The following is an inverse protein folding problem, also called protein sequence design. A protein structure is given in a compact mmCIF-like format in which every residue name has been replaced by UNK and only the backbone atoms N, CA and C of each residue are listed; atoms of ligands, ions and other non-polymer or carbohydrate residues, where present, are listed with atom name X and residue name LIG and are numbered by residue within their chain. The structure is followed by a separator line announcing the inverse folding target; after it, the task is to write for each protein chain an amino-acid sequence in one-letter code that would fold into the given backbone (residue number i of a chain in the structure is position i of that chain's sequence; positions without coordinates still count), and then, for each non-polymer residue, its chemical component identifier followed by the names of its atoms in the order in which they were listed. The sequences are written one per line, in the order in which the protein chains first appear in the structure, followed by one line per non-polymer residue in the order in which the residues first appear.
data_IF_976989779701
#
_entry.id   IF_976989779701
#
_cell.length_a   1.000
_cell.length_b   1.000
_cell.length_c   1.000
_cell.angle_alpha   90.00
_cell.angle_beta   90.00
_cell.angle_gamma   90.00
#
_symmetry.space_group_name_H-M   'P 1'
#
loop_
_entity.id
_entity.type
_entity.pdbx_description
1 polymer ?
#
# COMPACT_ATOMS: atom_id res chain seq x y z
N UNK A 1 5.16 8.68 -18.88
CA UNK A 1 4.60 7.36 -19.14
C UNK A 1 3.51 6.89 -18.57
N UNK A 2 2.53 5.96 -18.85
CA UNK A 2 1.72 4.96 -17.94
C UNK A 2 2.00 3.44 -18.78
N UNK A 3 2.19 2.95 -17.56
CA UNK A 3 2.59 1.27 -17.51
C UNK A 3 1.33 0.67 -16.90
N UNK A 4 0.55 -0.42 -17.39
CA UNK A 4 -0.65 -1.16 -16.50
C UNK A 4 0.45 -2.10 -15.86
N UNK A 5 -0.21 -2.26 -14.68
CA UNK A 5 0.27 -3.76 -13.58
C UNK A 5 -0.96 -4.03 -13.11
N UNK A 6 -1.78 -4.81 -13.76
CA UNK A 6 -2.95 -5.69 -12.70
C UNK A 6 -4.50 -4.47 -13.40
N UNK A 7 -4.26 -4.20 -12.14
CA UNK A 7 -5.41 -3.52 -11.99
C UNK A 7 -4.89 -1.85 -11.47
N UNK A 8 -3.78 -1.39 -11.43
CA UNK A 8 -3.11 -0.44 -11.19
C UNK A 8 -2.87 0.19 -12.43
N UNK A 9 -2.47 1.57 -12.39
CA UNK A 9 -2.22 2.50 -13.80
C UNK A 9 -0.69 2.83 -12.56
N UNK A 10 0.37 2.49 -13.32
CA UNK A 10 1.83 3.31 -13.11
C UNK A 10 1.97 4.54 -13.54
N UNK A 11 1.66 5.59 -13.80
CA UNK A 11 2.13 6.76 -14.48
C UNK A 11 3.55 7.66 -13.95
N UNK A 12 4.41 7.31 -14.62
CA UNK A 12 5.59 8.31 -14.58
C UNK A 12 6.02 9.67 -14.76
N UNK A 13 5.01 9.47 -15.65
CA UNK A 13 5.16 10.98 -16.42
C UNK A 13 6.24 12.45 -15.92
N UNK A 14 5.61 12.49 -14.49
CA UNK A 14 6.20 13.69 -13.09
C UNK A 14 7.03 12.45 -12.51
N UNK A 15 7.81 11.49 -12.63
CA UNK A 15 9.12 11.17 -12.43
C UNK A 15 10.01 12.06 -12.57
N UNK A 16 11.04 12.39 -11.48
CA UNK A 16 12.50 12.97 -11.89
C UNK A 16 13.22 12.18 -12.26
N UNK A 17 12.99 10.83 -12.12
CA UNK A 17 14.59 9.93 -12.19
C UNK A 17 15.22 9.80 -11.43
N UNK A 18 14.89 10.07 -9.89
CA UNK A 18 15.41 9.88 -9.01
C UNK A 18 14.93 9.64 -7.75
N UNK A 19 14.76 8.61 -6.59
CA UNK A 19 14.21 8.54 -5.20
C UNK A 19 14.64 9.75 -4.26
N UNK A 20 13.77 10.59 -4.27
CA UNK A 20 14.25 11.49 -3.26
C UNK A 20 13.94 11.14 -1.62
N UNK A 21 12.92 10.52 -1.75
CA UNK A 21 12.81 9.42 -0.37
C UNK A 21 12.64 7.75 -0.47
N UNK A 22 13.55 7.23 0.55
CA UNK A 22 13.70 5.41 0.84
C UNK A 22 14.01 5.26 1.80
N UNK A 23 12.52 4.32 2.58
CA UNK A 23 13.69 3.71 3.50
C UNK A 23 14.47 2.56 3.37
N UNK A 24 14.78 2.53 2.36
CA UNK A 24 15.90 1.37 1.99
C UNK A 24 15.58 0.68 2.20
N UNK A 25 16.71 -0.76 2.61
CA UNK A 25 16.48 -2.37 2.21
C UNK A 25 15.08 -2.73 3.04
N UNK A 26 14.44 -2.04 3.83
CA UNK A 26 12.91 -2.41 4.20
C UNK A 26 11.72 -2.72 3.64
N UNK A 27 12.50 -1.78 2.40
CA UNK A 27 11.58 -1.90 1.34
C UNK A 27 11.34 -2.64 0.01
N UNK A 28 12.68 -3.20 -0.01
CA UNK A 28 13.07 -4.58 -0.22
C UNK A 28 12.35 -6.03 0.32
N UNK A 29 12.53 -5.49 1.60
CA UNK A 29 11.62 -6.78 2.68
C UNK A 29 10.70 -6.64 1.92
N UNK A 30 9.85 -5.92 2.13
CA UNK A 30 8.23 -5.71 2.18
C UNK A 30 7.69 -6.43 0.49
N UNK A 31 8.73 -5.90 -0.19
CA UNK A 31 8.46 -6.34 -1.67
C UNK A 31 8.67 -8.03 -1.73
N UNK A 32 9.42 -8.61 -1.24
CA UNK A 32 9.76 -9.74 -1.40
C UNK A 32 8.59 -10.36 -0.07
N UNK A 33 8.08 -10.15 0.77
CA UNK A 33 6.69 -10.56 1.62
C UNK A 33 5.38 -10.34 0.54
N UNK A 34 5.43 -9.35 0.06
CA UNK A 34 4.22 -9.35 -0.83
C UNK A 34 4.31 -9.82 -2.01
N UNK A 35 5.20 -11.03 -2.17
CA UNK A 35 5.39 -11.51 -3.51
C UNK A 35 5.29 -13.21 -2.90
N UNK A 36 5.68 -13.55 -1.42
CA UNK A 36 6.22 -15.05 -1.31
C UNK A 36 5.14 -15.11 -0.03
N UNK A 37 4.22 -14.58 0.48
CA UNK A 37 3.21 -14.72 1.31
C UNK A 37 1.86 -14.32 0.69
N UNK A 38 0.75 -14.77 0.88
CA UNK A 38 -0.27 -14.80 1.10
C UNK A 38 -0.65 -14.11 1.84
N UNK A 39 -2.10 -12.98 2.19
CA UNK A 39 -2.43 -12.21 2.92
C UNK A 39 -3.11 -12.76 4.22
N UNK A 40 -3.39 -14.18 4.04
CA UNK A 40 -3.99 -15.13 4.99
C UNK A 40 -2.45 -15.44 6.16
N UNK A 41 -1.41 -15.15 5.45
CA UNK A 41 0.43 -15.78 5.98
C UNK A 41 0.54 -14.87 6.91
N UNK A 42 -0.05 -12.88 6.44
CA UNK A 42 0.78 -11.79 7.04
C UNK A 42 1.01 -11.99 8.57
N UNK A 43 -0.31 -12.26 9.83
CA UNK A 43 0.00 -12.40 10.67
C UNK A 43 1.28 -12.86 12.01
N UNK A 44 1.44 -14.60 10.84
CA UNK A 44 2.34 -14.94 10.66
C UNK A 44 3.82 -14.53 10.49
N UNK A 45 4.10 -13.88 9.51
CA UNK A 45 4.90 -13.15 9.27
C UNK A 45 5.44 -11.97 10.10
N UNK A 46 4.38 -11.57 10.52
CA UNK A 46 4.56 -10.19 11.28
C UNK A 46 5.23 -10.55 12.77
N UNK A 47 5.00 -11.80 13.40
CA UNK A 47 5.11 -11.93 14.37
C UNK A 47 6.51 -12.70 14.37
N UNK A 48 7.13 -13.50 13.54
CA UNK A 48 8.58 -13.76 13.13
C UNK A 48 9.45 -13.07 12.61
N UNK A 49 8.97 -11.94 12.38
CA UNK A 49 10.20 -10.66 11.74
C UNK A 49 10.29 -9.68 12.77
N UNK A 50 9.25 -9.78 13.74
CA UNK A 50 9.41 -8.82 14.53
C UNK A 50 9.81 -7.00 14.35
N UNK A 51 9.31 -6.40 13.37
CA UNK A 51 9.71 -5.53 12.91
C UNK A 51 8.72 -4.24 12.76
N UNK A 52 8.96 -2.90 12.99
CA UNK A 52 7.69 -1.80 12.84
C UNK A 52 7.27 -1.97 11.69
N UNK A 53 8.12 -1.78 10.82
CA UNK A 53 7.58 -1.53 9.50
C UNK A 53 7.06 -2.66 8.77
N UNK A 54 6.97 -4.16 9.28
CA UNK A 54 5.98 -4.90 8.46
C UNK A 54 4.74 -5.32 9.60
N UNK A 55 4.79 -4.39 10.83
CA UNK A 55 4.00 -4.81 11.46
C UNK A 55 2.98 -3.51 10.65
N UNK A 56 3.41 -2.21 10.73
CA UNK A 56 2.70 -1.13 10.08
C UNK A 56 1.90 -1.12 8.69
N UNK A 57 2.71 -2.12 7.49
CA UNK A 57 2.00 -2.20 6.41
C UNK A 57 1.32 -3.39 6.12
N UNK A 58 1.73 -4.40 7.07
CA UNK A 58 0.91 -5.71 7.14
C UNK A 58 -0.20 -6.28 7.86
N UNK A 59 -0.11 -5.69 8.77
CA UNK A 59 -1.33 -5.38 9.68
C UNK A 59 -2.70 -5.32 8.94
N UNK A 60 -3.72 -6.05 9.62
CA UNK A 60 -4.92 -5.57 9.08
C UNK A 60 -5.39 -4.29 10.05
N UNK A 61 -4.47 -4.17 11.32
CA UNK A 61 -5.53 -3.26 12.35
C UNK A 61 -5.51 -2.12 11.79
N UNK A 62 -4.46 -1.47 10.69
CA UNK A 62 -4.32 -0.09 10.32
C UNK A 62 -5.37 0.22 9.68
N UNK A 63 -6.36 -0.79 8.95
CA UNK A 63 -7.57 -0.32 8.72
C UNK A 63 -8.53 0.68 9.07
N UNK A 64 -8.64 0.19 10.12
CA UNK A 64 -8.96 0.96 11.48
C UNK A 64 -9.34 2.12 10.89
N UNK A 65 -8.18 2.89 10.93
CA UNK A 65 -8.36 4.23 10.38
C UNK A 65 -9.61 5.23 9.56
N UNK A 66 -9.78 3.79 8.48
CA UNK A 66 -10.91 4.25 7.28
C UNK A 66 -11.86 3.42 7.86
N UNK A 67 -12.48 2.45 9.14
CA UNK A 67 -13.51 1.55 8.90
C UNK A 67 -14.89 2.37 9.48
N UNK A 68 -14.79 3.68 10.14
CA UNK A 68 -15.59 4.52 11.01
C UNK A 68 -16.31 5.37 9.55
N UNK A 69 -15.12 5.52 8.17
CA UNK A 69 -15.55 6.61 7.51
C UNK A 69 -17.01 5.64 6.53
N UNK A 70 -18.12 6.68 6.11
CA UNK A 70 -19.27 6.07 5.94
C UNK A 70 -18.91 5.97 3.97
N UNK A 71 -18.15 5.21 3.29
CA UNK A 71 -18.00 5.10 1.85
C UNK A 71 -19.17 4.62 1.71
N UNK A 72 -19.64 5.17 0.11
CA UNK A 72 -20.59 4.66 -0.68
C UNK A 72 -20.49 3.75 -1.70
N UNK A 73 -18.95 3.88 -1.82
CA UNK A 73 -18.34 3.16 -2.95
C UNK A 73 -18.44 3.62 -4.38
N UNK A 74 -18.50 4.93 -4.20
CA UNK A 74 -18.69 5.68 -5.48
C UNK A 74 -17.60 6.83 -5.23
N UNK A 75 -17.37 7.25 -4.20
CA UNK A 75 -15.85 7.88 -4.21
C UNK A 75 -14.71 7.81 -5.07
N UNK A 76 -14.49 9.00 -5.70
CA UNK A 76 -12.93 9.12 -5.83
C UNK A 76 -12.34 9.61 -4.69
N UNK A 77 -11.16 9.07 -4.61
CA UNK A 77 -10.20 9.09 -3.91
C UNK A 77 -8.72 9.42 -3.80
N UNK A 78 -8.08 10.66 -3.80
CA UNK A 78 -6.51 11.26 -3.84
C UNK A 78 -5.72 10.86 -2.61
N UNK A 79 -4.70 10.28 -2.57
CA UNK A 79 -3.87 9.04 -1.02
C UNK A 79 -2.80 10.85 -1.48
N UNK A 80 -2.64 11.28 -0.26
CA UNK A 80 -1.40 11.96 -0.49
C UNK A 80 -0.40 11.30 0.43
N UNK A 81 0.95 10.75 0.04
CA UNK A 81 2.05 10.20 0.89
C UNK A 81 1.88 9.06 0.82
N UNK A 82 0.57 7.96 -0.20
CA UNK A 82 1.11 6.70 -0.18
C UNK A 82 2.25 5.47 0.32
N UNK A 83 3.40 6.22 0.23
CA UNK A 83 4.40 5.45 0.71
C UNK A 83 4.80 4.18 -0.36
N UNK A 84 4.81 3.55 0.44
CA UNK A 84 4.09 1.16 0.49
C UNK A 84 3.12 0.70 0.16
N UNK A 85 2.18 2.20 0.45
CA UNK A 85 0.37 1.61 0.67
C UNK A 85 0.38 1.29 1.33
N UNK A 86 0.21 1.33 2.93
CA UNK A 86 0.09 0.90 3.99
C UNK A 86 -1.24 0.61 4.12
N UNK A 87 -2.01 1.98 3.54
CA UNK A 87 -3.51 2.33 3.56
C UNK A 87 -4.31 2.37 2.19
N UNK A 88 -3.60 1.86 1.04
CA UNK A 88 -4.07 2.38 -0.02
C UNK A 88 -4.59 0.92 -0.45
N UNK A 89 -4.80 -0.36 0.20
CA UNK A 89 -5.25 -1.49 -0.12
C UNK A 89 -6.39 -1.55 0.22
N UNK A 90 -7.07 -0.89 1.99
CA UNK A 90 -8.22 -0.47 2.02
C UNK A 90 -9.08 0.33 1.60
N UNK A 91 -8.74 1.70 1.19
CA UNK A 91 -9.05 2.53 0.45
C UNK A 91 -9.66 1.81 -1.07
N UNK A 92 -8.86 1.13 -1.75
CA UNK A 92 -9.24 0.32 -2.91
C UNK A 92 -10.26 -0.27 -2.80
N UNK A 93 -10.40 -1.03 -1.37
CA UNK A 93 -11.85 -2.06 -1.41
C UNK A 93 -12.78 -0.91 -1.15
N UNK A 94 -13.03 0.13 -0.65
CA UNK A 94 -13.97 1.12 -0.33
C UNK A 94 -14.68 1.96 -1.28
N UNK A 95 -13.58 2.17 -2.34
CA UNK A 95 -13.55 3.62 -3.00
C UNK A 95 -13.73 2.96 -4.51
N UNK A 96 -14.63 3.98 -5.21
CA UNK A 96 -14.94 3.40 -6.63
C UNK A 96 -13.67 3.73 -7.36
N UNK A 97 -12.64 4.83 -6.95
CA UNK A 97 -11.28 4.95 -8.14
C UNK A 97 -10.25 5.57 -7.01
N UNK A 98 -9.09 5.17 -6.85
CA UNK A 98 -8.15 5.51 -6.01
C UNK A 98 -7.14 6.34 -6.83
N UNK A 99 -6.71 7.62 -6.44
CA UNK A 99 -5.32 8.25 -6.78
C UNK A 99 -4.27 8.32 -5.84
N UNK A 100 -3.33 7.70 -5.96
CA UNK A 100 -1.98 7.64 -4.73
C UNK A 100 -0.31 8.50 -5.55
N UNK A 101 -0.10 9.33 -4.94
CA UNK A 101 1.19 10.21 -4.87
C UNK A 101 2.09 10.19 -3.52
#
# INVERSE_FOLDING_TARGET
MEEKIGKVVLDTTCYLGQDLYSDGAIEDEMLAISRDFAPEEFNRVISERKSWPILYHFSHIRENILSWLPFTGEERVLEIGSGCGAVTGALCEKAKEVTCI
#
